data_IF_898552799660
#
_entry.id   IF_898552799660
#
_cell.length_a   1.000
_cell.length_b   1.000
_cell.length_c   1.000
_cell.angle_alpha   90.00
_cell.angle_beta   90.00
_cell.angle_gamma   90.00
#
_symmetry.space_group_name_H-M   'P 1'
#
loop_
_entity.id
_entity.type
_entity.pdbx_description
1 polymer ?
#
# COMPACT_ATOMS: atom_id res chain seq x y z
N UNK A 1 -1.48 10.29 23.80
CA UNK A 1 -1.84 8.73 24.66
C UNK A 1 -3.46 8.66 23.85
N UNK A 2 -4.60 9.58 24.42
CA UNK A 2 -6.27 9.49 23.93
C UNK A 2 -6.21 9.99 22.41
N UNK A 3 -5.34 10.73 21.71
CA UNK A 3 -5.88 11.32 20.54
C UNK A 3 -4.95 10.46 19.52
N UNK A 4 -4.02 9.77 19.69
CA UNK A 4 -2.88 9.11 19.13
C UNK A 4 -4.15 7.59 18.66
N UNK A 5 -4.55 7.02 20.20
CA UNK A 5 -5.20 5.92 19.56
C UNK A 5 -6.34 6.17 18.51
N UNK A 6 -6.98 7.24 18.79
CA UNK A 6 -8.30 7.55 18.37
C UNK A 6 -8.03 8.05 16.62
N UNK A 7 -7.06 8.58 16.17
CA UNK A 7 -6.28 8.96 15.07
C UNK A 7 -5.85 7.63 13.99
N UNK A 8 -5.35 6.32 14.70
CA UNK A 8 -5.03 5.25 14.71
C UNK A 8 -6.12 4.52 13.93
N UNK A 9 -7.05 4.41 14.72
CA UNK A 9 -8.72 3.33 14.54
C UNK A 9 -8.93 4.29 13.57
N UNK A 10 -9.06 5.70 13.32
CA UNK A 10 -9.50 6.34 11.92
C UNK A 10 -8.58 5.74 10.88
N UNK A 11 -7.61 5.80 10.94
CA UNK A 11 -6.62 5.89 9.89
C UNK A 11 -7.08 4.17 9.48
N UNK A 12 -7.27 3.18 10.07
CA UNK A 12 -7.65 1.83 9.74
C UNK A 12 -8.84 1.53 9.06
N UNK A 13 -9.42 2.49 9.93
CA UNK A 13 -11.29 2.28 8.91
C UNK A 13 -11.07 2.74 7.54
N UNK A 14 -10.32 3.75 7.11
CA UNK A 14 -9.61 4.69 6.01
C UNK A 14 -9.47 3.91 4.97
N UNK A 15 -8.15 3.06 5.36
CA UNK A 15 -7.16 2.05 5.08
C UNK A 15 -8.10 0.85 4.35
N UNK A 16 -8.95 -0.14 5.32
CA UNK A 16 -9.86 -1.18 4.89
C UNK A 16 -11.23 -0.33 3.96
N UNK A 17 -11.58 1.07 3.91
CA UNK A 17 -12.02 1.84 2.53
C UNK A 17 -11.41 1.89 1.49
N UNK A 18 -10.18 2.58 1.41
CA UNK A 18 -9.62 2.74 0.45
C UNK A 18 -8.94 1.16 -0.06
N UNK A 19 -8.60 -0.03 0.60
CA UNK A 19 -8.34 -1.24 -0.07
C UNK A 19 -9.69 -1.81 -0.92
N UNK A 20 -10.86 -1.69 -0.22
CA UNK A 20 -12.30 -2.15 -1.42
C UNK A 20 -12.04 -1.27 -2.77
N UNK A 21 -11.72 0.02 -2.42
CA UNK A 21 -11.76 0.93 -3.86
C UNK A 21 -10.94 0.20 -4.95
N UNK A 22 -9.71 0.15 -4.43
CA UNK A 22 -8.86 -0.53 -5.34
C UNK A 22 -9.25 -1.86 -5.92
N UNK A 23 -9.74 -2.67 -5.41
CA UNK A 23 -10.91 -4.51 -5.36
C UNK A 23 -11.95 -4.12 -6.28
N UNK A 24 -12.06 -2.63 -6.59
CA UNK A 24 -13.16 -2.80 -7.09
C UNK A 24 -12.56 -2.60 -9.00
N UNK A 25 -13.89 -3.06 -10.02
CA UNK A 25 -13.86 -3.32 -11.74
C UNK A 25 -12.74 -2.17 -11.99
N UNK A 26 -12.45 -1.10 -11.32
CA UNK A 26 -11.30 0.16 -11.60
C UNK A 26 -10.07 -0.93 -11.42
N UNK A 27 -9.21 -0.53 -12.64
CA UNK A 27 -7.66 -1.32 -12.85
C UNK A 27 -6.95 0.25 -13.08
N UNK A 28 -6.25 0.15 -11.69
CA UNK A 28 -4.95 1.10 -11.97
C UNK A 28 -3.82 0.46 -12.63
N UNK A 29 -3.25 1.60 -13.05
CA UNK A 29 -2.06 0.99 -13.71
C UNK A 29 -1.09 -0.12 -13.38
N UNK A 30 -0.88 -0.71 -13.34
CA UNK A 30 0.35 -2.49 -13.41
C UNK A 30 1.17 -1.05 -12.32
N UNK A 31 1.58 0.20 -12.32
CA UNK A 31 2.48 0.57 -11.22
C UNK A 31 2.11 1.39 -10.17
N UNK A 32 1.21 1.68 -10.48
CA UNK A 32 0.34 1.96 -9.34
C UNK A 32 -0.24 0.47 -8.02
N UNK A 33 -0.47 -0.51 -8.89
CA UNK A 33 -0.90 -1.76 -8.65
C UNK A 33 0.33 -2.23 -7.01
N UNK A 34 1.62 -2.22 -8.02
CA UNK A 34 2.71 -2.13 -7.32
C UNK A 34 3.28 -1.81 -6.27
N UNK A 35 2.65 -0.50 -6.50
CA UNK A 35 2.80 0.85 -5.31
C UNK A 35 1.88 0.63 -4.03
N UNK A 36 0.33 0.58 -4.23
CA UNK A 36 -0.50 0.00 -3.30
C UNK A 36 0.01 -1.57 -2.72
N UNK A 37 0.16 -2.12 -3.46
CA UNK A 37 0.55 -3.72 -3.01
C UNK A 37 1.82 -3.52 -1.73
N UNK A 38 2.96 -2.27 -1.93
CA UNK A 38 3.63 -2.71 -1.09
C UNK A 38 3.44 -1.59 0.25
N UNK A 39 2.66 -0.82 -0.14
CA UNK A 39 2.47 -0.52 1.25
C UNK A 39 1.09 -1.14 1.99
N UNK A 40 0.28 -2.11 1.19
CA UNK A 40 -0.31 -2.89 2.29
C UNK A 40 0.31 -3.99 2.83
N UNK A 41 1.65 -4.48 2.04
CA UNK A 41 2.32 -5.44 3.13
C UNK A 41 3.12 -4.54 3.81
N UNK A 42 3.49 -3.78 3.65
CA UNK A 42 4.13 -2.61 5.09
C UNK A 42 3.27 -2.13 6.06
N UNK A 43 2.04 -1.98 5.60
CA UNK A 43 0.79 -1.70 7.02
C UNK A 43 0.60 -3.21 7.30
N UNK A 44 0.35 -4.22 6.65
CA UNK A 44 -0.32 -5.43 7.83
C UNK A 44 1.16 -6.14 7.89
N UNK A 45 2.42 -6.57 7.34
CA UNK A 45 3.62 -6.92 7.66
C UNK A 45 4.23 -6.48 8.57
N UNK A 46 4.73 -4.93 8.03
CA UNK A 46 5.79 -4.19 8.51
C UNK A 46 6.57 -4.21 7.14
N UNK A 47 8.00 -3.91 7.74
CA UNK A 47 9.31 -3.67 6.90
C UNK A 47 9.60 -5.61 6.00
N UNK A 48 10.29 -5.41 4.78
CA UNK A 48 10.36 -6.38 4.00
C UNK A 48 11.43 -7.03 4.51
N UNK A 49 11.30 -8.29 5.23
CA UNK A 49 11.77 -9.17 5.79
C UNK A 49 12.02 -10.86 4.96
N UNK A 50 11.65 -10.23 3.83
CA UNK A 50 11.85 -12.05 3.06
C UNK A 50 12.86 -11.51 1.89
N UNK A 51 13.43 -12.78 1.61
CA UNK A 51 14.62 -12.68 0.36
C UNK A 51 14.06 -12.70 -1.14
N UNK A 52 14.66 -11.93 -1.55
CA UNK A 52 14.64 -11.94 -2.92
C UNK A 52 14.30 -12.40 -3.93
N UNK A 53 13.51 -12.38 -4.94
CA UNK A 53 13.04 -13.79 -5.45
C UNK A 53 14.17 -14.09 -6.55
N UNK A 54 14.56 -14.97 -6.57
CA UNK A 54 16.15 -15.46 -7.42
C UNK A 54 15.85 -16.52 -8.45
N UNK A 55 14.42 -16.16 -9.06
CA UNK A 55 14.10 -16.85 -10.18
C UNK A 55 14.11 -15.64 -11.35
N UNK A 56 14.90 -15.96 -12.71
CA UNK A 56 15.20 -14.92 -13.50
C UNK A 56 13.65 -14.79 -14.18
N UNK A 57 12.63 -15.76 -14.26
CA UNK A 57 11.32 -15.53 -14.78
C UNK A 57 10.50 -15.14 -14.10
N UNK A 58 10.47 -14.74 -12.75
CA UNK A 58 9.22 -14.08 -11.98
C UNK A 58 9.92 -12.62 -11.86
N UNK A 59 9.26 -11.84 -13.44
CA UNK A 59 9.36 -10.29 -13.08
C UNK A 59 8.87 -9.89 -12.19
N UNK A 60 7.47 -10.15 -12.25
CA UNK A 60 6.32 -9.53 -11.68
C UNK A 60 6.63 -9.88 -9.40
N UNK A 61 6.73 -10.93 -9.35
CA UNK A 61 7.11 -11.57 -8.23
C UNK A 61 8.38 -10.32 -7.59
N UNK A 62 9.77 -10.30 -8.51
CA UNK A 62 10.59 -9.58 -8.37
C UNK A 62 9.68 -7.82 -8.18
N UNK A 63 9.05 -7.36 -8.84
CA UNK A 63 8.69 -5.77 -9.04
C UNK A 63 8.17 -5.64 -7.69
N UNK A 64 6.91 -6.82 -7.33
CA UNK A 64 6.12 -6.86 -6.43
C UNK A 64 7.05 -6.62 -4.64
N UNK A 65 8.01 -7.49 -4.59
CA UNK A 65 9.23 -7.39 -3.75
C UNK A 65 10.10 -6.23 -3.84
N UNK A 66 10.46 -5.74 -5.16
CA UNK A 66 11.13 -4.64 -5.16
C UNK A 66 11.03 -3.12 -5.09
N UNK A 67 9.26 -3.28 -4.71
CA UNK A 67 8.07 -2.03 -4.67
C UNK A 67 8.07 -2.49 -2.61
N UNK A 68 7.79 -3.43 -2.25
CA UNK A 68 7.71 -3.76 -0.62
C UNK A 68 9.02 -3.35 -0.08
N UNK A 69 10.19 -3.87 -0.46
CA UNK A 69 11.64 -3.38 -0.25
C UNK A 69 11.94 -2.33 -0.35
N UNK A 70 11.58 -1.16 -1.07
CA UNK A 70 12.12 0.05 -1.03
C UNK A 70 11.35 0.89 -0.03
N UNK A 71 10.35 0.72 0.54
CA UNK A 71 9.81 0.99 2.00
C UNK A 71 10.60 0.99 2.70
N UNK A 72 11.75 0.10 2.76
CA UNK A 72 12.48 0.12 4.01
C UNK A 72 12.04 -0.07 5.42
N UNK A 73 12.03 0.60 6.51
CA UNK A 73 11.55 1.10 7.86
C UNK A 73 10.66 1.45 7.90
N UNK A 74 9.87 2.11 6.84
CA UNK A 74 8.37 2.68 6.99
C UNK A 74 7.33 2.20 7.91
N UNK A 75 7.34 2.86 9.23
CA UNK A 75 5.82 2.19 9.75
C UNK A 75 4.88 1.83 9.32
N UNK A 76 3.92 1.04 9.85
CA UNK A 76 2.79 0.40 9.88
C UNK A 76 1.36 1.40 9.37
N UNK A 77 2.13 2.73 10.56
CA UNK A 77 0.79 3.61 10.18
C UNK A 77 1.19 4.61 8.93
N UNK A 78 2.18 4.89 8.77
CA UNK A 78 2.57 5.78 7.61
C UNK A 78 2.38 4.97 6.29
N UNK A 79 2.55 3.67 6.27
CA UNK A 79 2.17 3.24 4.92
C UNK A 79 0.88 2.84 4.91
N UNK A 80 0.04 2.89 5.99
CA UNK A 80 -1.72 2.97 5.62
C UNK A 80 -2.14 4.71 5.32
N UNK A 81 -1.52 5.66 6.18
CA UNK A 81 -1.09 6.94 5.33
C UNK A 81 -1.31 7.06 4.03
N UNK A 82 0.14 6.91 3.65
CA UNK A 82 0.35 6.83 1.72
C UNK A 82 -0.56 6.20 1.11
N UNK A 83 -1.02 4.91 1.92
CA UNK A 83 -2.06 4.45 0.80
C UNK A 83 -3.57 5.09 0.64
N UNK A 84 -4.10 5.47 1.56
CA UNK A 84 -5.25 6.48 1.98
C UNK A 84 -5.10 7.53 0.68
N UNK A 85 -3.91 8.56 1.28
CA UNK A 85 -3.83 9.63 0.72
C UNK A 85 -3.39 9.42 -1.36
N UNK A 86 -2.91 8.40 -1.20
CA UNK A 86 -2.86 7.98 -3.07
C UNK A 86 -4.13 7.67 -3.23
N UNK A 87 -5.06 6.72 -2.62
CA UNK A 87 -6.07 6.55 -3.43
C UNK A 87 -7.35 7.46 -3.18
N UNK A 88 -6.75 8.93 -2.85
CA UNK A 88 -7.91 9.85 -2.65
C UNK A 88 -7.07 10.74 -3.35
N UNK A 89 -6.16 10.71 -4.10
CA UNK A 89 -5.55 11.45 -5.23
C UNK A 89 -6.16 10.80 -6.87
N UNK A 90 -6.04 9.69 -6.72
CA UNK A 90 -6.44 8.48 -7.80
C UNK A 90 -7.69 8.90 -8.13
N UNK A 91 -8.80 8.65 -6.94
CA UNK A 91 -10.08 8.64 -6.78
C UNK A 91 -10.51 10.56 -7.18
N UNK A 92 -10.04 11.58 -6.80
CA UNK A 92 -10.13 12.71 -6.75
C UNK A 92 -9.62 13.26 -8.69
N UNK A 93 -8.52 12.91 -9.22
CA UNK A 93 -8.34 12.94 -10.90
C UNK A 93 -9.03 12.69 -11.36
N UNK A 94 -10.11 11.30 -11.26
CA UNK A 94 -11.54 11.33 -12.14
C UNK A 94 -12.81 12.14 -12.06
N UNK A 95 -12.36 12.82 -11.47
CA UNK A 95 -13.88 14.02 -11.82
C UNK A 95 -14.18 14.87 -12.15
N UNK A 96 -12.90 14.99 -13.22
CA UNK A 96 -13.30 15.99 -14.39
C UNK A 96 -13.02 15.13 -15.72
#
# INVERSE_FOLDING_TARGET
MAQEEEDKHSLEAKFAAAVKVIRSPFQPSDDMMLMFYSYFKQATMGPCNIPRPSGFWDTRGKAKWDAWSSLGNMTKEEAMKNYVEDIQLVSSFRKH
#
